data_IF_839717017462
#
_entry.id   IF_839717017462
#
_cell.length_a   1.000
_cell.length_b   1.000
_cell.length_c   1.000
_cell.angle_alpha   90.00
_cell.angle_beta   90.00
_cell.angle_gamma   90.00
#
_symmetry.space_group_name_H-M   'P 1'
#
loop_
_entity.id
_entity.type
_entity.pdbx_description
1 polymer ?
#
# COMPACT_ATOMS: atom_id res chain seq x y z
N UNK A 1 -43.09 -9.62 -10.47
CA UNK A 1 -42.22 -9.02 -11.62
C UNK A 1 -42.00 -10.25 -12.54
N UNK A 2 -42.92 -10.31 -14.09
CA UNK A 2 -42.61 -11.37 -14.95
C UNK A 2 -41.64 -11.49 -15.96
N UNK A 3 -40.11 -10.93 -14.76
CA UNK A 3 -38.74 -10.77 -16.09
C UNK A 3 -39.00 -9.74 -17.13
N UNK A 4 -40.29 -9.19 -17.38
CA UNK A 4 -40.60 -8.50 -18.94
C UNK A 4 -39.84 -6.82 -18.48
N UNK A 5 -39.13 -6.32 -19.01
CA UNK A 5 -38.78 -5.32 -18.93
C UNK A 5 -38.69 -4.23 -20.32
N UNK A 6 -39.89 -3.56 -20.08
CA UNK A 6 -40.38 -2.61 -21.21
C UNK A 6 -39.77 -1.87 -22.07
N UNK A 7 -38.04 -1.40 -21.77
CA UNK A 7 -37.43 -0.85 -22.22
C UNK A 7 -35.98 -1.07 -22.88
N UNK A 8 -35.57 -2.78 -23.11
CA UNK A 8 -34.75 -2.83 -23.40
C UNK A 8 -34.38 -4.23 -24.30
N UNK A 9 -34.73 -3.20 -25.70
CA UNK A 9 -34.28 -3.99 -26.81
C UNK A 9 -33.16 -4.16 -27.22
N UNK A 10 -31.80 -2.80 -27.04
CA UNK A 10 -30.57 -3.22 -26.97
C UNK A 10 -30.18 -4.65 -26.33
N UNK A 11 -30.38 -5.04 -25.12
CA UNK A 11 -30.21 -5.97 -23.98
C UNK A 11 -30.94 -7.25 -24.48
N UNK A 12 -32.14 -6.95 -25.29
CA UNK A 12 -32.95 -8.33 -25.79
C UNK A 12 -32.43 -9.15 -26.81
N UNK A 13 -32.13 -7.76 -27.47
CA UNK A 13 -31.33 -8.18 -29.09
C UNK A 13 -29.73 -8.42 -28.61
N UNK A 14 -28.81 -7.81 -27.45
CA UNK A 14 -27.83 -8.48 -27.30
C UNK A 14 -28.08 -9.92 -26.72
N UNK A 15 -28.75 -10.20 -25.46
CA UNK A 15 -29.35 -12.25 -25.05
C UNK A 15 -29.45 -12.68 -25.91
N UNK A 16 -30.05 -12.46 -27.39
CA UNK A 16 -30.57 -13.07 -28.59
C UNK A 16 -29.11 -13.38 -29.39
N UNK A 17 -28.33 -12.37 -28.99
CA UNK A 17 -26.58 -12.74 -30.42
C UNK A 17 -25.92 -13.47 -29.35
N UNK A 18 -26.12 -13.88 -27.92
CA UNK A 18 -25.26 -14.12 -26.93
C UNK A 18 -25.66 -15.93 -26.98
N UNK A 19 -26.77 -16.01 -26.77
CA UNK A 19 -27.68 -17.38 -26.85
C UNK A 19 -28.06 -17.43 -25.48
N UNK A 20 -28.17 -16.29 -24.31
CA UNK A 20 -28.53 -16.20 -23.21
C UNK A 20 -30.17 -15.63 -22.94
N UNK A 21 -30.33 -15.33 -21.57
CA UNK A 21 -31.48 -15.25 -20.81
C UNK A 21 -31.04 -13.51 -21.18
N UNK A 22 -32.65 -12.62 -21.27
CA UNK A 22 -32.49 -11.42 -21.19
C UNK A 22 -31.89 -11.02 -19.69
N UNK A 23 -31.74 -12.38 -18.51
CA UNK A 23 -31.59 -11.57 -17.04
C UNK A 23 -30.24 -11.51 -16.90
N UNK A 24 -29.64 -12.25 -18.09
CA UNK A 24 -27.93 -12.46 -17.85
C UNK A 24 -27.28 -11.33 -18.88
N UNK A 25 -27.87 -10.54 -19.24
CA UNK A 25 -27.26 -9.98 -20.30
C UNK A 25 -26.93 -8.67 -19.53
N UNK A 26 -27.38 -8.00 -18.68
CA UNK A 26 -27.84 -7.12 -17.77
C UNK A 26 -29.02 -6.54 -16.85
N UNK A 27 -28.49 -5.52 -16.52
CA UNK A 27 -30.11 -4.89 -16.02
C UNK A 27 -30.05 -3.28 -16.15
N UNK A 28 -31.49 -3.04 -16.29
CA UNK A 28 -31.52 -1.36 -16.64
C UNK A 28 -30.85 -0.31 -15.28
N UNK A 29 -30.18 -1.23 -14.58
CA UNK A 29 -29.20 -0.32 -13.70
C UNK A 29 -27.72 0.14 -14.15
N UNK A 30 -27.37 0.22 -14.75
CA UNK A 30 -25.86 0.89 -15.23
C UNK A 30 -24.79 0.35 -14.25
N UNK A 31 -24.66 -0.05 -13.22
CA UNK A 31 -23.70 -0.04 -12.38
C UNK A 31 -23.58 -1.59 -11.72
N UNK A 32 -22.65 -2.40 -12.24
CA UNK A 32 -22.29 -3.31 -11.82
C UNK A 32 -21.63 -3.37 -10.73
N UNK A 33 -21.60 -4.26 -9.71
CA UNK A 33 -22.80 -5.65 -9.84
C UNK A 33 -23.78 -5.06 -9.15
N UNK A 34 -24.83 -4.34 -8.95
CA UNK A 34 -25.67 -3.97 -8.25
C UNK A 34 -27.06 -5.35 -8.32
N UNK A 35 -27.15 -6.24 -8.90
CA UNK A 35 -28.47 -7.13 -8.79
C UNK A 35 -27.48 -8.62 -7.90
N UNK A 36 -28.63 -9.58 -7.23
CA UNK A 36 -27.93 -10.47 -6.83
C UNK A 36 -27.58 -10.91 -8.34
N UNK A 37 -26.37 -11.43 -7.79
CA UNK A 37 -25.32 -12.32 -8.81
C UNK A 37 -24.97 -14.13 -8.15
N UNK A 38 -25.64 -14.69 -8.83
CA UNK A 38 -25.25 -16.60 -8.79
C UNK A 38 -23.98 -16.61 -7.82
N UNK A 39 -23.97 -17.12 -6.74
CA UNK A 39 -22.33 -17.50 -6.49
C UNK A 39 -21.95 -18.70 -7.15
N UNK A 40 -22.45 -19.05 -8.04
CA UNK A 40 -21.62 -19.90 -8.85
C UNK A 40 -21.06 -19.00 -10.18
N UNK A 41 -21.56 -17.79 -9.96
CA UNK A 41 -20.72 -16.77 -11.17
C UNK A 41 -19.09 -16.44 -10.91
N UNK A 42 -18.88 -16.49 -9.17
CA UNK A 42 -17.86 -16.46 -8.95
C UNK A 42 -17.02 -17.49 -8.65
N UNK A 43 -17.75 -18.95 -8.86
CA UNK A 43 -16.75 -20.46 -8.89
C UNK A 43 -15.25 -20.26 -9.65
N UNK A 44 -14.46 -21.32 -9.23
CA UNK A 44 -13.55 -22.11 -9.76
C UNK A 44 -12.59 -20.41 -10.26
N UNK A 45 -11.45 -21.02 -10.49
CA UNK A 45 -10.52 -19.98 -11.07
C UNK A 45 -10.45 -18.94 -12.55
N UNK A 46 -11.28 -19.69 -13.36
CA UNK A 46 -12.24 -18.64 -14.66
C UNK A 46 -13.38 -18.16 -14.19
N UNK A 47 -13.33 -16.94 -13.34
CA UNK A 47 -14.35 -15.99 -13.33
C UNK A 47 -14.09 -15.39 -14.32
N UNK A 48 -15.83 -15.31 -14.91
CA UNK A 48 -15.76 -14.61 -16.07
C UNK A 48 -15.27 -12.83 -16.39
N UNK A 49 -14.21 -12.94 -17.43
CA UNK A 49 -13.66 -11.85 -17.61
C UNK A 49 -14.36 -10.97 -17.63
N UNK A 50 -15.53 -10.84 -18.18
CA UNK A 50 -16.87 -9.20 -18.34
C UNK A 50 -16.79 -9.11 -16.78
N UNK A 51 -17.28 -10.15 -16.13
CA UNK A 51 -17.84 -9.72 -14.90
C UNK A 51 -17.21 -9.07 -14.11
N UNK A 52 -15.44 -9.13 -14.20
CA UNK A 52 -14.97 -8.63 -13.14
C UNK A 52 -13.32 -8.33 -14.07
N UNK A 53 -13.77 -6.57 -14.34
CA UNK A 53 -12.46 -6.46 -15.81
C UNK A 53 -11.57 -6.40 -14.54
N UNK A 54 -10.39 -7.03 -15.26
CA UNK A 54 -8.56 -6.82 -14.88
C UNK A 54 -7.84 -5.51 -15.50
N UNK A 55 -7.48 -4.62 -14.59
CA UNK A 55 -6.61 -3.74 -15.43
C UNK A 55 -5.44 -3.94 -14.82
N UNK A 56 -4.18 -3.76 -16.00
CA UNK A 56 -3.20 -4.57 -16.57
C UNK A 56 -2.09 -2.75 -16.09
N UNK A 57 -0.81 -3.42 -15.38
CA UNK A 57 0.29 -2.46 -15.35
C UNK A 57 0.77 -2.28 -16.89
N UNK A 58 1.55 -1.23 -17.62
CA UNK A 58 2.50 -1.18 -18.41
C UNK A 58 3.56 -2.13 -18.07
N UNK A 59 4.12 -2.49 -17.59
CA UNK A 59 5.20 -3.29 -16.97
C UNK A 59 4.38 -4.87 -17.64
N UNK A 60 3.12 -5.28 -17.53
CA UNK A 60 2.50 -6.57 -17.52
C UNK A 60 3.18 -7.06 -18.42
N UNK A 61 3.77 -7.02 -19.57
CA UNK A 61 4.33 -8.03 -20.69
C UNK A 61 5.94 -8.09 -20.48
N UNK A 62 6.42 -7.57 -19.61
CA UNK A 62 7.68 -7.61 -19.32
C UNK A 62 7.78 -8.65 -18.11
N UNK A 63 7.32 -8.06 -17.07
CA UNK A 63 6.86 -9.13 -15.93
C UNK A 63 6.62 -10.46 -16.46
N UNK A 64 5.36 -10.51 -17.10
CA UNK A 64 4.69 -12.08 -17.79
C UNK A 64 5.85 -12.94 -18.33
N UNK A 65 7.06 -12.11 -19.41
CA UNK A 65 8.22 -12.87 -20.38
C UNK A 65 9.21 -13.25 -19.14
N UNK A 66 9.08 -12.64 -17.65
CA UNK A 66 9.82 -13.07 -16.89
C UNK A 66 9.30 -14.41 -15.90
N UNK A 67 8.26 -14.45 -16.20
CA UNK A 67 7.20 -15.78 -15.70
C UNK A 67 6.63 -15.66 -14.20
N UNK A 68 6.46 -14.17 -14.23
CA UNK A 68 5.56 -13.09 -12.62
C UNK A 68 4.55 -14.25 -12.71
N UNK A 69 3.86 -14.27 -11.54
CA UNK A 69 2.96 -14.62 -10.77
C UNK A 69 2.28 -13.63 -10.19
N UNK A 70 0.83 -13.45 -10.76
CA UNK A 70 0.37 -12.35 -10.29
C UNK A 70 -0.98 -12.89 -9.42
N UNK A 71 -1.46 -11.47 -9.07
CA UNK A 71 -2.71 -11.18 -8.02
C UNK A 71 -3.46 -10.08 -8.30
N UNK A 72 -4.60 -10.56 -8.00
CA UNK A 72 -5.49 -9.14 -7.84
C UNK A 72 -5.19 -8.10 -6.83
N UNK A 73 -5.32 -7.11 -6.76
CA UNK A 73 -5.35 -5.98 -6.11
C UNK A 73 -6.08 -4.81 -6.03
N UNK A 74 -7.53 -4.47 -5.64
CA UNK A 74 -8.22 -3.58 -6.28
C UNK A 74 -8.71 -4.43 -7.43
N UNK A 75 -8.71 -3.48 -8.38
CA UNK A 75 -9.18 -4.47 -10.34
C UNK A 75 -7.81 -4.41 -10.63
N UNK A 76 -6.49 -3.93 -10.23
CA UNK A 76 -5.33 -4.88 -10.79
C UNK A 76 -4.48 -5.51 -10.77
N UNK A 77 -3.92 -6.00 -11.95
CA UNK A 77 -3.54 -7.36 -11.84
C UNK A 77 -1.81 -7.32 -11.48
N UNK A 78 -1.14 -7.25 -10.51
CA UNK A 78 0.21 -7.01 -9.39
C UNK A 78 0.72 -8.31 -9.95
N UNK A 79 2.23 -8.36 -9.99
CA UNK A 79 3.56 -9.65 -10.25
C UNK A 79 3.06 -10.31 -8.39
N UNK A 80 3.42 -10.95 -8.05
CA UNK A 80 3.15 -10.94 -6.83
C UNK A 80 4.22 -11.50 -6.34
N UNK A 81 4.99 -12.48 -7.48
CA UNK A 81 6.56 -13.24 -7.50
C UNK A 81 7.09 -13.24 -8.29
N UNK A 82 8.45 -13.60 -8.57
CA UNK A 82 8.92 -13.81 -9.84
C UNK A 82 9.59 -15.13 -9.94
N UNK A 83 9.61 -16.46 -9.75
CA UNK A 83 10.24 -17.44 -10.33
C UNK A 83 11.36 -17.87 -10.80
N UNK A 84 12.41 -18.08 -10.75
CA UNK A 84 13.51 -18.77 -11.22
C UNK A 84 13.41 -20.11 -11.41
N UNK A 85 14.57 -20.73 -12.32
CA UNK A 85 14.75 -22.09 -12.80
C UNK A 85 15.14 -22.78 -11.58
N UNK A 86 14.96 -23.73 -10.99
CA UNK A 86 15.31 -24.49 -9.96
C UNK A 86 14.57 -23.98 -8.48
N UNK A 87 13.60 -23.37 -8.97
CA UNK A 87 12.69 -22.80 -7.38
C UNK A 87 11.23 -23.34 -7.24
N UNK A 88 11.01 -24.43 -6.74
CA UNK A 88 10.38 -25.45 -6.81
C UNK A 88 8.86 -24.72 -5.62
N UNK A 89 8.75 -24.18 -5.41
CA UNK A 89 7.71 -23.32 -4.70
C UNK A 89 7.90 -21.90 -3.78
N UNK A 90 7.32 -20.73 -4.05
CA UNK A 90 6.59 -19.79 -3.76
C UNK A 90 7.52 -19.04 -3.22
N UNK A 91 7.81 -19.49 -1.93
CA UNK A 91 8.73 -18.80 -0.95
C UNK A 91 10.04 -18.45 -1.27
N UNK A 92 10.46 -19.80 -1.81
CA UNK A 92 12.08 -19.49 -2.73
C UNK A 92 12.08 -18.35 -3.20
N UNK A 93 11.39 -17.52 -4.29
CA UNK A 93 11.06 -17.02 -4.83
C UNK A 93 11.02 -15.44 -3.97
N UNK A 94 10.35 -15.32 -3.05
CA UNK A 94 10.40 -14.62 -2.03
C UNK A 94 11.23 -14.19 -1.58
N UNK A 95 11.87 -15.23 -0.96
CA UNK A 95 13.32 -14.99 -0.07
C UNK A 95 14.47 -14.28 -0.53
N UNK A 96 14.58 -15.28 -2.02
CA UNK A 96 15.47 -14.48 -2.90
C UNK A 96 14.76 -12.72 -3.17
N UNK A 97 14.17 -12.84 -3.76
CA UNK A 97 13.65 -11.25 -4.32
C UNK A 97 13.54 -10.55 -2.47
N UNK A 98 13.52 -10.66 -1.26
CA UNK A 98 13.88 -10.09 -0.38
C UNK A 98 15.52 -9.84 -0.16
N UNK A 99 16.62 -10.97 0.25
CA UNK A 99 17.77 -10.50 0.50
C UNK A 99 18.75 -10.16 -0.80
N UNK A 100 17.98 -10.29 -1.72
CA UNK A 100 18.81 -9.70 -3.21
C UNK A 100 18.36 -8.06 -3.29
N UNK A 101 17.03 -8.02 -2.71
CA UNK A 101 16.79 -5.75 -2.43
C UNK A 101 17.50 -5.38 -1.49
N UNK A 102 17.51 -6.11 -0.58
CA UNK A 102 18.35 -5.62 1.25
C UNK A 102 19.80 -6.16 0.86
N UNK A 103 20.38 -6.44 -0.09
CA UNK A 103 21.73 -6.77 -0.02
C UNK A 103 22.48 -6.23 -1.22
N UNK A 104 21.51 -5.77 -2.55
CA UNK A 104 21.90 -4.54 -3.57
C UNK A 104 20.43 -4.35 -3.65
N UNK A 105 19.89 -4.44 -4.63
CA UNK A 105 19.04 -3.61 -5.50
C UNK A 105 17.71 -4.38 -5.73
N UNK A 106 16.58 -4.21 -5.81
CA UNK A 106 15.17 -4.36 -6.00
C UNK A 106 14.45 -3.18 -6.75
N UNK A 107 13.49 -3.57 -7.73
CA UNK A 107 12.77 -3.17 -8.34
C UNK A 107 11.12 -3.54 -8.66
N UNK A 108 10.00 -2.52 -8.21
CA UNK A 108 8.62 -2.81 -7.96
C UNK A 108 7.65 -2.54 -8.46
N UNK A 109 6.79 -2.90 -9.52
CA UNK A 109 6.05 -2.16 -9.88
C UNK A 109 5.01 -1.28 -8.89
N UNK A 110 5.04 -0.37 -9.09
CA UNK A 110 3.95 0.45 -7.73
C UNK A 110 2.92 1.49 -8.58
N UNK A 111 3.01 1.54 -9.81
CA UNK A 111 2.30 1.54 -11.12
C UNK A 111 0.64 2.00 -10.63
N UNK A 112 0.34 0.56 -9.69
CA UNK A 112 -1.55 1.17 -9.37
C UNK A 112 -1.63 1.33 -7.95
N UNK A 113 -0.76 2.24 -7.07
CA UNK A 113 -1.34 3.36 -6.53
C UNK A 113 -2.01 4.28 -6.95
N UNK A 114 -2.89 4.56 -6.42
CA UNK A 114 -3.61 5.94 -6.28
C UNK A 114 -2.84 6.86 -6.87
N UNK A 115 -2.77 8.40 -7.48
CA UNK A 115 -2.54 9.08 -7.91
C UNK A 115 -3.29 9.83 -8.19
N UNK A 116 -3.23 11.34 -7.45
CA UNK A 116 -3.85 12.70 -7.58
C UNK A 116 -3.42 13.66 -8.06
N UNK A 117 -3.50 14.50 -8.68
CA UNK A 117 -3.25 15.65 -9.15
C UNK A 117 -3.92 16.94 -8.29
N UNK A 118 -3.65 17.29 -7.63
CA UNK A 118 -4.15 18.62 -6.95
C UNK A 118 -3.31 19.94 -6.72
N UNK A 119 -4.64 20.62 -7.95
CA UNK A 119 -3.70 21.83 -8.15
C UNK A 119 -4.81 23.33 -7.84
N UNK A 120 -3.98 24.56 -7.67
CA UNK A 120 -5.37 25.71 -7.47
C UNK A 120 -4.15 26.51 -6.17
N UNK A 121 -4.73 27.70 -6.05
CA UNK A 121 -4.08 28.39 -4.73
C UNK A 121 -4.05 27.93 -3.92
N UNK A 122 -5.28 27.06 -3.38
CA UNK A 122 -5.92 26.90 -1.97
C UNK A 122 -5.42 24.95 -1.83
N UNK A 123 -4.92 24.89 -2.52
CA UNK A 123 -4.42 23.24 -2.35
C UNK A 123 -3.68 22.94 -1.32
N UNK A 124 -2.87 23.41 -0.66
CA UNK A 124 -2.49 23.75 0.98
C UNK A 124 -3.55 23.71 2.14
N UNK A 125 -4.46 24.11 1.90
CA UNK A 125 -5.46 24.69 2.98
C UNK A 125 -6.14 23.23 2.78
N UNK A 126 -6.90 22.96 1.80
CA UNK A 126 -7.24 21.80 1.30
C UNK A 126 -6.81 20.62 2.10
N UNK A 127 -5.83 20.48 1.86
CA UNK A 127 -4.97 19.32 2.13
C UNK A 127 -4.64 19.63 3.51
N UNK A 128 -4.13 20.67 4.34
CA UNK A 128 -4.16 20.56 5.48
C UNK A 128 -5.83 20.06 6.01
N UNK A 129 -7.15 20.41 5.62
CA UNK A 129 -8.21 19.86 5.72
C UNK A 129 -8.50 18.42 6.09
N UNK A 130 -7.96 17.87 4.34
CA UNK A 130 -8.19 16.29 4.13
C UNK A 130 -7.24 14.98 5.27
N UNK A 131 -5.87 16.01 5.59
CA UNK A 131 -5.31 15.06 6.28
C UNK A 131 -5.11 15.57 8.34
N UNK A 132 -4.60 14.63 8.44
CA UNK A 132 -4.36 14.70 10.03
C UNK A 132 -3.07 15.94 10.54
N UNK A 133 -2.54 15.87 9.53
CA UNK A 133 -1.05 16.55 9.56
C UNK A 133 -0.77 17.61 7.99
N UNK A 134 -0.14 19.07 8.65
CA UNK A 134 -0.14 19.77 8.22
C UNK A 134 0.82 19.76 6.96
N UNK A 135 -0.10 20.53 5.55
CA UNK A 135 0.37 20.76 4.62
C UNK A 135 1.01 21.76 3.92
N UNK A 136 0.78 23.14 4.37
CA UNK A 136 0.84 24.60 3.67
C UNK A 136 2.17 24.49 4.02
N UNK A 137 2.85 24.14 5.21
CA UNK A 137 4.30 24.58 5.20
C UNK A 137 5.32 23.77 4.64
N UNK A 138 5.02 22.80 3.89
CA UNK A 138 5.59 21.52 3.46
C UNK A 138 6.18 22.63 2.21
N UNK A 139 7.48 22.35 2.34
CA UNK A 139 8.76 23.42 1.19
C UNK A 139 8.44 22.24 -0.48
N UNK A 140 8.67 23.76 -1.05
CA UNK A 140 8.59 22.90 -2.46
C UNK A 140 10.06 21.69 -2.82
N UNK A 141 9.37 20.61 -3.79
CA UNK A 141 10.26 19.56 -3.91
C UNK A 141 10.46 18.87 -2.53
N UNK A 142 9.30 18.21 -1.35
CA UNK A 142 9.46 17.99 -0.39
C UNK A 142 8.10 16.75 -0.79
N UNK A 143 8.10 15.54 0.24
CA UNK A 143 7.30 14.35 0.21
C UNK A 143 6.60 14.64 1.68
N UNK A 144 5.18 14.31 2.34
CA UNK A 144 5.51 14.06 3.74
C UNK A 144 4.10 12.84 3.76
N UNK A 145 4.52 11.78 4.48
CA UNK A 145 3.43 10.61 4.65
C UNK A 145 2.49 11.28 5.31
N UNK A 146 0.96 11.25 4.89
CA UNK A 146 -0.28 11.73 5.47
C UNK A 146 -1.14 10.79 5.88
N UNK A 147 -1.68 10.58 6.70
CA UNK A 147 -2.66 10.27 7.12
C UNK A 147 -3.84 10.61 7.47
N UNK A 148 -5.10 10.12 6.80
CA UNK A 148 -6.69 10.62 7.01
C UNK A 148 -7.11 10.31 7.47
N UNK A 149 -8.26 10.57 8.52
CA UNK A 149 -9.40 9.87 9.22
C UNK A 149 -10.88 9.89 8.64
N UNK A 150 -11.76 9.63 9.01
CA UNK A 150 -12.97 9.13 8.44
C UNK A 150 -13.74 10.50 10.08
N UNK A 151 -14.62 10.73 9.55
CA UNK A 151 -15.73 11.70 10.25
C UNK A 151 -15.36 11.38 12.20
N UNK A 152 -15.76 10.13 11.94
CA UNK A 152 -15.64 9.65 13.38
C UNK A 152 -14.22 8.99 14.13
N UNK A 153 -13.16 9.86 13.40
CA UNK A 153 -11.67 9.74 14.02
C UNK A 153 -11.32 8.39 13.79
N UNK A 154 -11.06 7.51 12.74
CA UNK A 154 -10.66 5.84 12.85
C UNK A 154 -9.71 5.81 10.99
N UNK A 155 -8.67 5.73 11.32
CA UNK A 155 -7.77 5.48 9.99
C UNK A 155 -8.81 5.60 8.66
N UNK A 156 -8.63 6.34 7.89
CA UNK A 156 -9.14 5.95 6.69
C UNK A 156 -8.39 5.42 5.53
N UNK A 157 -7.66 6.08 4.93
CA UNK A 157 -6.34 6.06 4.39
C UNK A 157 -5.10 6.40 4.65
N UNK A 158 -4.08 6.19 4.33
CA UNK A 158 -2.64 6.87 4.13
C UNK A 158 -1.84 6.74 2.90
N UNK A 159 -0.63 7.92 2.76
CA UNK A 159 -0.09 7.83 1.67
C UNK A 159 0.80 9.17 2.05
N UNK A 160 1.60 8.94 0.55
CA UNK A 160 2.64 10.10 0.21
C UNK A 160 1.97 11.23 -0.51
N UNK A 161 2.24 12.58 -0.22
CA UNK A 161 1.92 13.47 -0.76
C UNK A 161 3.18 14.34 -1.13
N UNK A 162 4.00 14.93 -2.74
CA UNK A 162 4.52 15.58 -2.76
C UNK A 162 4.20 16.88 -3.27
N UNK A 163 4.80 18.04 -2.45
CA UNK A 163 5.02 19.58 -3.56
C UNK A 163 6.02 19.54 -4.57
N UNK A 164 4.85 19.90 -5.27
CA UNK A 164 6.02 20.20 -7.13
C UNK A 164 6.52 21.72 -7.15
N UNK A 165 4.99 22.21 -7.34
CA UNK A 165 5.15 23.70 -6.72
C UNK A 165 4.38 24.58 -5.41
N UNK A 166 4.48 25.54 -5.79
CA UNK A 166 3.76 26.62 -4.97
C UNK A 166 2.31 26.08 -4.74
N UNK A 167 1.26 25.81 -6.06
CA UNK A 167 0.36 25.68 -5.72
C UNK A 167 -0.51 24.30 -6.71
N UNK A 168 0.63 23.14 -6.65
CA UNK A 168 0.93 22.10 -6.61
C UNK A 168 1.84 20.98 -6.41
N UNK A 169 0.42 19.63 -5.84
CA UNK A 169 1.34 18.55 -5.31
C UNK A 169 0.43 17.24 -5.87
N UNK A 170 1.13 16.22 -5.95
CA UNK A 170 1.06 15.02 -6.08
C UNK A 170 0.49 14.34 -4.72
N UNK A 171 -0.65 13.34 -4.51
CA UNK A 171 -0.67 12.75 -3.68
C UNK A 171 -1.01 11.13 -4.61
N UNK A 172 -0.54 10.45 -3.32
CA UNK A 172 -0.72 8.97 -3.61
C UNK A 172 -1.82 8.62 -2.60
N UNK A 173 -2.66 7.24 -2.96
CA UNK A 173 -3.58 6.10 -1.82
C UNK A 173 -2.94 4.92 -2.31
N UNK A 174 -3.34 4.26 -1.01
CA UNK A 174 -3.40 2.38 -0.97
C UNK A 174 -4.17 2.69 -2.63
N UNK A 175 -3.60 1.00 -2.99
CA UNK A 175 -4.13 0.98 -4.48
C UNK A 175 -5.98 0.22 -4.54
N UNK A 176 -6.20 -0.14 -3.48
CA UNK A 176 -7.35 -0.54 -3.50
C UNK A 176 -8.11 0.46 -2.86
N UNK A 177 -7.77 1.33 -2.32
CA UNK A 177 -8.88 2.38 -2.13
C UNK A 177 -8.73 3.64 -2.70
N UNK A 178 -8.22 4.30 -4.04
CA UNK A 178 -7.97 5.04 -5.15
C UNK A 178 -8.80 5.82 -5.05
N UNK A 179 -10.32 5.28 -6.01
CA UNK A 179 -11.10 5.63 -6.04
C UNK A 179 -12.38 5.99 -5.08
N UNK A 180 -12.12 5.62 -3.70
CA UNK A 180 -12.76 5.92 -2.46
C UNK A 180 -12.35 7.40 -2.19
N UNK A 181 -10.56 7.31 -2.03
CA UNK A 181 -9.92 8.54 -1.52
C UNK A 181 -10.20 9.52 -2.50
N UNK A 182 -10.64 9.01 -4.10
CA UNK A 182 -10.88 10.46 -4.59
C UNK A 182 -11.61 10.60 -4.79
N UNK A 183 -13.18 10.14 -4.67
CA UNK A 183 -14.77 10.50 -4.26
C UNK A 183 -15.12 10.90 -3.19
N UNK A 184 -14.05 10.88 -2.21
CA UNK A 184 -13.87 11.67 -0.75
C UNK A 184 -13.42 13.12 -0.95
N UNK A 185 -12.66 13.36 -1.69
CA UNK A 185 -11.79 14.16 -1.86
C UNK A 185 -13.00 15.42 -2.82
N UNK A 186 -13.45 15.22 -4.03
CA UNK A 186 -14.36 15.38 -4.97
C UNK A 186 -15.44 16.08 -3.78
N UNK A 187 -15.94 14.93 -2.85
CA UNK A 187 -17.40 15.59 -1.88
C UNK A 187 -16.37 16.75 -0.59
N UNK A 188 -15.56 16.57 -0.07
CA UNK A 188 -14.87 17.80 0.46
C UNK A 188 -14.88 18.88 -0.29
N UNK A 189 -14.52 18.67 -1.69
CA UNK A 189 -14.03 19.79 -2.54
C UNK A 189 -15.53 20.40 -2.81
N UNK A 190 -16.70 19.94 -3.01
CA UNK A 190 -17.86 20.52 -3.56
C UNK A 190 -18.79 20.43 -2.61
N UNK A 191 -18.65 20.20 -1.49
CA UNK A 191 -19.64 20.49 -0.43
C UNK A 191 -19.40 21.17 1.12
N UNK A 192 -18.00 20.56 1.62
CA UNK A 192 -17.45 21.13 2.75
C UNK A 192 -16.48 22.42 2.08
N UNK A 193 -16.04 22.79 1.27
CA UNK A 193 -15.40 23.70 0.68
C UNK A 193 -15.42 24.23 -0.64
N UNK A 194 -16.74 24.42 -0.68
CA UNK A 194 -16.87 24.77 -2.23
C UNK A 194 -16.11 26.39 -2.72
N UNK A 195 -15.80 26.92 -1.65
CA UNK A 195 -15.27 27.96 -2.06
C UNK A 195 -13.48 28.25 -2.38
N UNK A 196 -13.21 26.84 -2.37
CA UNK A 196 -11.55 26.58 -1.92
C UNK A 196 -11.31 26.64 -4.25
N UNK A 197 -10.26 27.53 -4.60
CA UNK A 197 -10.06 27.18 -5.82
C UNK A 197 -8.80 25.84 -5.65
N UNK A 198 -9.45 24.93 -6.22
CA UNK A 198 -8.76 23.27 -6.04
C UNK A 198 -9.24 22.70 -6.89
N UNK A 199 -8.66 21.88 -7.44
CA UNK A 199 -8.86 21.13 -8.88
C UNK A 199 -8.15 19.97 -8.47
N UNK A 200 -9.15 18.66 -8.58
CA UNK A 200 -8.48 17.19 -8.64
C UNK A 200 -8.39 16.41 -9.61
N UNK A 201 -7.39 15.49 -9.68
CA UNK A 201 -7.43 15.02 -11.12
C UNK A 201 -6.99 13.77 -10.90
N UNK A 202 -7.37 12.71 -11.02
CA UNK A 202 -6.86 11.36 -10.93
C UNK A 202 -5.74 11.03 -12.17
N UNK A 203 -4.98 11.00 -11.70
CA UNK A 203 -3.82 10.26 -12.87
C UNK A 203 -2.93 9.35 -12.71
N UNK A 204 -4.12 8.05 -11.70
CA UNK A 204 -3.18 6.88 -11.47
C UNK A 204 -2.93 6.19 -12.91
N UNK A 205 -3.91 6.46 -14.23
CA UNK A 205 -3.32 5.31 -15.27
C UNK A 205 -2.07 6.75 -16.01
N UNK A 206 -1.84 7.75 -15.96
CA UNK A 206 -1.35 8.47 -16.74
C UNK A 206 0.30 8.19 -16.21
N UNK A 207 0.56 7.61 -15.14
CA UNK A 207 1.44 7.83 -14.62
C UNK A 207 1.74 5.85 -14.31
N UNK A 208 3.26 5.52 -14.86
CA UNK A 208 3.78 4.30 -14.72
C UNK A 208 4.53 5.09 -13.15
N UNK A 209 4.57 4.00 -12.53
CA UNK A 209 5.54 3.65 -11.36
C UNK A 209 6.31 3.07 -10.60
N UNK A 210 7.40 2.78 -10.26
CA UNK A 210 8.42 1.88 -10.23
C UNK A 210 9.42 2.29 -8.58
N UNK A 211 9.18 1.31 -7.49
CA UNK A 211 9.59 1.37 -6.62
C UNK A 211 10.99 0.45 -7.02
N UNK A 212 12.02 1.10 -6.95
CA UNK A 212 13.69 1.11 -6.45
C UNK A 212 14.43 0.83 -5.51
N UNK A 213 14.36 -0.09 -4.71
CA UNK A 213 14.81 -0.38 -3.52
C UNK A 213 15.97 -1.08 -3.12
N UNK A 214 17.17 -0.67 -2.33
CA UNK A 214 18.08 -1.11 -2.07
C UNK A 214 19.68 0.04 -1.89
N UNK A 215 20.53 -0.81 -1.01
CA UNK A 215 21.77 0.16 -1.17
C UNK A 215 22.29 0.58 -2.43
N UNK A 216 22.16 -0.80 -3.64
CA UNK A 216 22.64 0.10 -4.80
C UNK A 216 21.64 1.00 -5.35
N UNK A 217 20.40 1.18 -4.87
CA UNK A 217 18.64 2.06 -5.58
C UNK A 217 19.64 3.38 -6.36
N UNK A 218 20.48 4.22 -5.61
CA UNK A 218 20.59 5.08 -6.22
C UNK A 218 21.82 5.35 -7.13
N UNK A 219 22.91 4.27 -6.96
CA UNK A 219 23.82 4.02 -8.23
C UNK A 219 22.86 3.73 -9.39
N UNK A 220 22.03 2.46 -9.55
CA UNK A 220 21.21 2.33 -10.53
C UNK A 220 20.81 3.58 -10.86
N UNK A 221 19.71 4.07 -10.59
CA UNK A 221 19.37 5.66 -10.67
C UNK A 221 20.24 6.78 -11.60
N UNK A 222 21.32 6.52 -10.88
CA UNK A 222 22.31 7.44 -11.55
C UNK A 222 22.50 7.19 -13.01
N UNK A 223 22.62 5.58 -13.49
CA UNK A 223 22.28 5.12 -15.06
C UNK A 223 21.85 5.73 -15.74
N UNK A 224 20.82 5.95 -15.29
CA UNK A 224 19.54 6.53 -16.44
C UNK A 224 19.02 7.86 -16.06
N UNK A 225 19.51 8.95 -14.98
CA UNK A 225 19.12 10.03 -14.62
C UNK A 225 20.22 10.96 -15.51
N UNK A 226 19.92 11.85 -16.38
CA UNK A 226 20.48 12.49 -17.07
C UNK A 226 21.34 13.59 -16.32
N UNK A 227 21.18 13.94 -15.37
CA UNK A 227 22.12 14.63 -14.52
C UNK A 227 22.29 14.01 -13.35
N UNK A 228 23.16 13.08 -13.28
CA UNK A 228 23.23 12.00 -12.11
C UNK A 228 23.62 13.20 -10.92
N UNK A 229 24.31 14.17 -10.78
CA UNK A 229 24.93 14.89 -9.65
C UNK A 229 23.23 15.19 -8.84
N UNK A 230 21.89 15.54 -9.39
CA UNK A 230 21.19 16.39 -9.12
C UNK A 230 20.46 15.06 -8.18
N UNK A 231 20.95 13.71 -8.15
CA UNK A 231 20.22 12.60 -6.96
C UNK A 231 21.26 12.41 -6.24
N UNK A 232 22.52 13.25 -6.01
CA UNK A 232 23.55 12.74 -4.85
C UNK A 232 22.35 12.81 -3.43
N UNK A 233 23.55 12.60 -2.48
CA UNK A 233 22.31 12.37 -1.18
C UNK A 233 22.04 14.18 -0.35
N UNK A 234 22.97 14.77 -0.82
CA UNK A 234 22.85 16.38 -0.58
C UNK A 234 22.16 16.62 -1.49
N UNK A 235 22.08 16.39 -2.71
CA UNK A 235 21.23 17.22 -3.19
C UNK A 235 19.84 16.66 -3.77
N UNK A 236 19.31 15.44 -3.35
CA UNK A 236 18.24 14.63 -3.22
C UNK A 236 18.38 14.07 -1.98
N UNK A 237 17.75 14.64 -0.77
CA UNK A 237 18.14 14.25 0.62
C UNK A 237 16.49 13.24 0.99
N UNK A 238 16.95 12.59 1.77
CA UNK A 238 15.60 11.87 2.49
C UNK A 238 13.88 13.02 2.01
N UNK A 239 12.95 12.23 1.43
CA UNK A 239 11.55 12.89 1.71
C UNK A 239 12.02 14.16 0.53
N UNK A 240 12.93 14.06 -0.29
CA UNK A 240 12.54 14.86 -1.38
C UNK A 240 11.29 14.25 -2.75
N UNK A 241 11.72 15.20 -3.41
CA UNK A 241 10.82 15.05 -4.75
C UNK A 241 11.55 15.78 -5.71
N UNK A 242 11.56 15.55 -7.07
CA UNK A 242 11.43 16.51 -8.26
C UNK A 242 11.20 16.16 -9.53
N UNK A 243 10.75 16.78 -10.47
CA UNK A 243 10.99 16.49 -11.73
C UNK A 243 12.09 16.50 -12.35
N UNK A 244 12.73 15.94 -13.16
CA UNK A 244 13.71 15.55 -13.84
C UNK A 244 13.90 14.93 -15.25
N UNK A 245 14.67 14.67 -15.99
CA UNK A 245 14.43 13.82 -17.35
C UNK A 245 15.34 12.67 -17.16
N UNK A 246 15.46 11.81 -17.45
CA UNK A 246 15.65 10.20 -17.98
C UNK A 246 15.70 9.86 -19.68
N UNK A 247 16.73 8.91 -19.78
CA UNK A 247 17.44 8.05 -20.55
C UNK A 247 17.41 8.60 -21.46
N UNK A 248 17.95 10.24 -21.57
CA UNK A 248 17.97 11.15 -22.84
C UNK A 248 16.87 11.75 -23.15
N UNK A 249 16.45 12.47 -21.84
CA UNK A 249 14.94 13.70 -22.56
C UNK A 249 13.47 12.82 -22.00
N UNK A 250 13.36 11.68 -21.43
CA UNK A 250 12.16 11.75 -21.11
C UNK A 250 11.63 11.98 -19.60
N UNK A 251 10.64 12.93 -19.63
CA UNK A 251 10.32 13.31 -18.31
C UNK A 251 9.98 12.35 -17.35
N UNK A 252 10.33 12.64 -16.20
CA UNK A 252 10.35 11.85 -14.88
C UNK A 252 9.75 12.65 -13.81
N UNK A 253 9.05 11.91 -12.78
CA UNK A 253 8.95 12.26 -11.35
C UNK A 253 9.57 11.68 -10.09
N UNK A 254 10.84 11.71 -9.38
CA UNK A 254 11.32 11.15 -8.95
C UNK A 254 11.04 11.83 -7.26
N UNK A 255 10.84 10.59 -6.20
CA UNK A 255 10.37 10.73 -4.91
C UNK A 255 11.60 9.73 -4.08
N UNK A 256 12.43 10.34 -3.27
CA UNK A 256 13.51 9.51 -2.58
C UNK A 256 12.13 9.08 -0.99
N UNK A 257 11.16 7.93 -1.59
CA UNK A 257 9.99 7.43 -0.46
C UNK A 257 10.95 5.92 -0.56
N UNK A 258 10.54 5.90 1.18
CA UNK A 258 11.15 3.82 1.42
C UNK A 258 9.70 3.44 2.05
N UNK A 259 9.11 2.36 1.30
CA UNK A 259 8.11 1.33 1.83
C UNK A 259 9.12 0.51 2.81
N UNK A 260 9.74 -0.22 1.97
CA UNK A 260 10.90 -1.71 2.61
C UNK A 260 12.04 -1.12 4.18
N UNK A 261 11.92 0.16 3.96
CA UNK A 261 13.20 0.63 4.81
C UNK A 261 14.42 0.60 4.46
N UNK A 262 14.91 0.43 3.27
CA UNK A 262 16.11 0.43 2.64
C UNK A 262 15.94 1.90 1.81
N UNK A 263 17.61 2.25 1.71
CA UNK A 263 17.70 3.10 0.36
C UNK A 263 16.53 2.86 -0.66
N UNK A 264 15.66 4.16 -1.24
CA UNK A 264 14.97 3.84 -2.02
C UNK A 264 14.15 4.92 -2.27
N UNK A 265 14.10 5.00 -4.08
CA UNK A 265 13.24 5.64 -4.55
C UNK A 265 12.16 5.15 -5.44
N UNK A 266 11.13 6.10 -5.57
CA UNK A 266 10.07 5.56 -6.48
C UNK A 266 10.04 6.54 -7.94
N UNK A 267 10.12 6.38 -9.06
CA UNK A 267 10.15 7.22 -10.33
C UNK A 267 9.00 6.82 -10.84
N UNK A 268 8.31 7.49 -11.66
CA UNK A 268 7.19 7.76 -12.23
C UNK A 268 7.59 8.30 -13.64
N UNK A 269 6.89 7.67 -14.76
CA UNK A 269 7.10 8.25 -16.33
C UNK A 269 5.44 8.49 -16.51
N UNK A 270 5.55 9.29 -17.71
CA UNK A 270 4.49 8.55 -18.24
C UNK A 270 3.94 7.54 -19.04
N UNK A 271 2.34 6.94 -18.73
CA UNK A 271 1.89 5.58 -19.09
C UNK A 271 2.71 4.53 -20.12
N UNK A 272 3.02 5.35 -21.43
CA UNK A 272 3.80 4.63 -22.44
C UNK A 272 4.79 4.96 -22.66
N UNK A 273 5.98 5.05 -21.57
CA UNK A 273 7.15 4.71 -21.14
C UNK A 273 7.62 3.74 -20.05
N UNK A 274 5.97 3.18 -19.64
CA UNK A 274 6.33 2.16 -18.56
C UNK A 274 7.21 1.69 -18.21
N UNK A 275 6.69 0.41 -19.64
CA UNK A 275 7.16 -1.03 -20.16
C UNK A 275 9.10 -0.92 -20.16
N UNK A 276 9.52 0.18 -21.08
CA UNK A 276 10.81 0.19 -21.49
C UNK A 276 11.13 0.75 -20.39
N UNK A 277 10.55 1.89 -18.77
CA UNK A 277 11.24 1.67 -17.96
C UNK A 277 11.80 0.68 -17.19
N UNK A 278 11.08 0.02 -17.16
CA UNK A 278 11.20 -1.36 -16.34
C UNK A 278 12.18 -2.39 -16.86
N UNK A 279 12.24 -2.25 -18.51
CA UNK A 279 13.23 -2.74 -19.02
C UNK A 279 14.58 -2.54 -18.79
N UNK A 280 14.58 -1.00 -18.83
CA UNK A 280 15.80 -0.29 -18.62
C UNK A 280 16.61 -0.70 -17.82
N UNK A 281 15.47 -0.50 -16.14
CA UNK A 281 15.82 -0.68 -14.92
C UNK A 281 16.39 -1.97 -14.85
N UNK A 282 15.91 -2.99 -15.08
CA UNK A 282 16.50 -4.04 -15.05
C UNK A 282 18.14 -4.76 -15.94
N UNK A 283 17.77 -3.59 -16.77
CA UNK A 283 18.88 -3.99 -17.77
C UNK A 283 19.95 -3.47 -17.37
N UNK A 284 20.00 -2.26 -16.77
CA UNK A 284 21.03 -1.16 -15.89
C UNK A 284 21.50 -1.71 -14.84
N UNK A 285 21.16 -2.65 -14.40
CA UNK A 285 20.54 -3.07 -12.79
C UNK A 285 21.34 -4.25 -12.75
N UNK A 286 21.58 -5.08 -14.21
CA UNK A 286 22.72 -6.45 -14.11
C UNK A 286 23.86 -5.99 -13.51
N UNK A 287 24.74 -5.09 -13.54
CA UNK A 287 25.81 -4.86 -12.41
C UNK A 287 25.68 -5.24 -11.27
N UNK A 288 24.36 -4.79 -10.76
CA UNK A 288 24.18 -5.01 -9.29
C UNK A 288 23.61 -6.44 -9.11
N UNK A 289 23.43 -7.17 -9.47
CA UNK A 289 22.54 -8.31 -9.63
C UNK A 289 20.72 -7.87 -9.13
N UNK A 290 20.65 -6.69 -10.05
CA UNK A 290 19.26 -6.21 -9.31
C UNK A 290 18.41 -7.49 -9.60
N UNK A 291 17.06 -7.38 -8.92
CA UNK A 291 16.06 -8.06 -8.83
C UNK A 291 14.36 -7.77 -9.23
N UNK A 292 13.57 -8.29 -10.10
CA UNK A 292 12.19 -7.70 -9.84
C UNK A 292 11.79 -8.10 -8.56
N UNK A 293 10.56 -7.72 -8.16
CA UNK A 293 10.07 -7.99 -6.89
C UNK A 293 8.73 -8.02 -6.79
N UNK A 294 8.31 -8.80 -6.07
CA UNK A 294 6.87 -8.88 -5.98
C UNK A 294 5.94 -8.43 -4.60
N UNK A 295 4.41 -8.41 -4.95
CA UNK A 295 4.16 -7.99 -3.87
C UNK A 295 4.04 -8.97 -2.21
N UNK A 296 4.35 -9.81 -2.81
CA UNK A 296 5.33 -10.77 -1.23
C UNK A 296 6.66 -10.15 -0.63
N UNK A 297 7.38 -10.04 -1.60
CA UNK A 297 8.57 -9.70 -1.01
C UNK A 297 8.32 -8.20 -0.31
N UNK A 298 7.66 -7.61 -0.89
CA UNK A 298 7.22 -5.85 -0.81
C UNK A 298 6.61 -6.28 0.83
N UNK A 299 5.92 -7.29 1.39
CA UNK A 299 4.77 -7.30 2.31
C UNK A 299 6.02 -7.57 3.27
N UNK A 300 6.84 -8.57 2.76
CA UNK A 300 8.02 -8.73 4.09
C UNK A 300 8.48 -7.94 4.68
N UNK A 301 9.10 -7.01 3.83
CA UNK A 301 10.00 -5.86 3.78
C UNK A 301 9.47 -5.10 4.62
N UNK A 302 7.88 -4.51 4.43
CA UNK A 302 7.25 -3.61 5.33
C UNK A 302 7.02 -4.21 6.75
N UNK A 303 6.80 -5.53 6.89
CA UNK A 303 6.77 -5.94 7.77
C UNK A 303 7.88 -5.65 9.25
N UNK A 304 9.18 -6.02 8.34
CA UNK A 304 10.41 -6.00 8.85
C UNK A 304 10.54 -4.36 9.30
N UNK A 305 9.99 -3.54 8.51
CA UNK A 305 9.97 -2.18 9.23
C UNK A 305 9.48 -1.44 9.93
N UNK A 306 8.26 -2.32 9.99
CA UNK A 306 7.10 -1.85 10.86
C UNK A 306 6.42 -1.22 10.48
N UNK A 307 5.65 -0.96 9.25
CA UNK A 307 4.65 0.00 8.04
C UNK A 307 3.47 -0.62 8.16
N UNK A 308 2.76 0.14 8.35
CA UNK A 308 1.36 0.07 8.47
C UNK A 308 0.67 -0.82 6.84
N UNK A 309 -0.25 -1.27 6.97
CA UNK A 309 -0.51 -1.69 5.58
C UNK A 309 -1.77 -1.61 5.33
N UNK A 310 -2.77 -2.33 4.27
CA UNK A 310 -3.96 -2.26 4.75
C UNK A 310 -4.57 -3.45 6.05
N UNK A 311 -4.02 -4.17 6.06
CA UNK A 311 -4.40 -5.17 7.33
C UNK A 311 -3.77 -4.26 8.98
N UNK A 312 -3.53 -3.15 8.89
CA UNK A 312 -3.43 -2.28 9.91
C UNK A 312 -4.35 -0.89 10.09
N UNK A 313 -4.81 -0.59 8.51
CA UNK A 313 -5.67 0.16 8.49
C UNK A 313 -6.85 -0.56 7.66
N UNK A 314 -7.65 -0.59 8.85
CA UNK A 314 -8.88 -2.02 8.59
C UNK A 314 -10.26 -1.11 8.71
N UNK A 315 -10.48 0.13 8.83
CA UNK A 315 -11.59 0.40 9.44
C UNK A 315 -12.22 0.52 10.80
N UNK A 316 -11.02 0.01 11.95
CA UNK A 316 -11.20 -0.41 12.87
C UNK A 316 -10.37 0.65 14.06
N UNK A 317 -9.08 0.86 13.47
CA UNK A 317 -8.03 1.13 14.09
C UNK A 317 -7.99 2.62 13.82
N UNK A 318 -7.15 3.73 14.68
CA UNK A 318 -7.17 4.92 14.76
C UNK A 318 -5.34 5.32 15.03
N UNK A 319 -5.59 6.27 15.04
CA UNK A 319 -3.91 7.05 14.76
C UNK A 319 -2.97 6.39 15.99
N UNK A 320 -3.89 6.15 17.15
CA UNK A 320 -3.42 6.24 18.24
C UNK A 320 -2.93 4.53 18.42
N UNK A 321 -3.97 3.69 17.76
CA UNK A 321 -3.59 2.52 17.69
C UNK A 321 -2.57 1.86 16.58
N UNK A 322 -2.20 2.74 15.74
CA UNK A 322 -1.25 2.91 14.84
C UNK A 322 0.26 3.14 15.42
N UNK A 323 0.59 4.20 16.50
CA UNK A 323 1.61 4.44 17.08
C UNK A 323 1.59 5.97 15.99
N UNK A 324 0.47 6.41 15.55
CA UNK A 324 1.04 8.04 14.88
C UNK A 324 -0.09 8.89 15.09
N UNK A 325 -0.19 8.87 16.32
CA UNK A 325 -0.91 10.13 17.56
C UNK A 325 0.15 11.24 16.92
N UNK A 326 1.14 10.87 16.75
CA UNK A 326 2.33 12.59 16.73
C UNK A 326 1.95 13.54 15.54
N UNK A 327 1.05 12.72 14.39
CA UNK A 327 0.73 12.73 13.45
C UNK A 327 -0.87 13.83 12.86
N UNK A 328 -0.98 13.45 14.27
CA UNK A 328 -2.55 14.82 14.55
C UNK A 328 -1.86 16.06 14.28
N UNK A 329 -2.28 17.01 14.05
CA UNK A 329 -1.81 18.34 14.28
C UNK A 329 -2.72 18.75 15.06
N UNK A 330 -2.28 19.46 16.22
CA UNK A 330 -3.05 19.97 17.04
C UNK A 330 -3.81 21.41 16.83
N UNK A 331 -3.03 22.21 16.00
CA UNK A 331 -3.32 23.29 15.06
C UNK A 331 -4.23 23.22 14.01
N UNK A 332 -4.45 22.12 13.00
CA UNK A 332 -4.78 21.84 12.27
C UNK A 332 -6.53 21.49 12.24
N UNK A 333 -7.82 21.98 11.73
CA UNK A 333 -9.05 21.78 11.78
C UNK A 333 -8.82 20.73 10.93
N UNK A 334 -8.97 19.40 10.73
CA UNK A 334 -9.30 18.54 10.21
C UNK A 334 -10.03 17.57 9.81
N UNK A 335 -10.58 16.57 8.71
CA UNK A 335 -11.53 15.89 9.00
C UNK A 335 -10.84 14.27 10.45
N UNK A 336 -12.60 14.32 11.04
CA UNK A 336 -12.02 13.23 12.06
C UNK A 336 -11.20 13.63 13.25
N UNK A 337 -10.16 14.57 13.24
CA UNK A 337 -9.77 15.16 14.23
C UNK A 337 -10.23 15.33 15.91
N UNK A 338 -11.83 15.82 15.52
CA UNK A 338 -12.26 16.41 17.27
C UNK A 338 -12.54 14.98 17.54
N UNK A 339 -13.06 13.80 16.61
CA UNK A 339 -13.91 12.62 17.38
C UNK A 339 -12.76 11.43 17.84
N UNK A 340 -11.12 11.81 17.04
CA UNK A 340 -10.03 11.37 17.44
C UNK A 340 -9.87 11.31 18.79
N UNK A 341 -10.11 12.21 19.63
CA UNK A 341 -10.07 12.96 20.72
C UNK A 341 -11.07 12.41 21.72
N UNK A 342 -11.72 11.44 21.30
CA UNK A 342 -12.75 10.87 21.96
C UNK A 342 -12.30 10.03 23.47
N UNK A 343 -12.68 9.89 24.28
CA UNK A 343 -12.10 9.30 25.62
C UNK A 343 -12.03 7.48 25.05
N UNK A 344 -12.91 6.63 24.71
CA UNK A 344 -12.94 5.34 23.97
C UNK A 344 -11.53 5.14 22.78
N UNK A 345 -11.14 6.41 22.38
CA UNK A 345 -9.66 6.23 21.32
C UNK A 345 -8.51 6.54 22.24
N UNK A 346 -8.93 6.86 23.48
CA UNK A 346 -7.47 7.54 24.49
C UNK A 346 -7.09 7.18 25.38
N UNK A 347 -7.82 6.16 26.02
CA UNK A 347 -7.94 5.13 27.12
C UNK A 347 -5.91 4.50 27.07
N UNK A 348 -5.81 4.41 28.52
CA UNK A 348 -4.39 4.13 28.66
C UNK A 348 -4.41 2.92 28.15
N UNK A 349 -5.36 1.74 28.54
CA UNK A 349 -4.99 0.26 27.95
C UNK A 349 -5.88 -0.05 26.57
N UNK A 350 -5.66 0.95 25.09
CA UNK A 350 -6.03 0.46 23.86
C UNK A 350 -5.31 -0.09 23.59
N UNK A 351 -5.39 -0.82 22.69
CA UNK A 351 -4.50 -2.25 21.71
C UNK A 351 -3.82 -1.03 20.62
N UNK A 352 -1.98 -1.25 20.85
CA UNK A 352 -1.17 -0.31 19.94
C UNK A 352 -0.46 -1.12 19.03
N UNK A 353 -0.11 -0.76 17.97
CA UNK A 353 0.87 -1.81 16.81
C UNK A 353 2.50 -2.15 17.46
N UNK A 354 2.15 -3.06 17.51
CA UNK A 354 3.20 -3.62 18.28
C UNK A 354 4.43 -4.86 17.15
N UNK A 355 5.21 -4.86 17.67
CA UNK A 355 5.73 -6.56 16.61
C UNK A 355 5.48 -7.70 17.71
N UNK A 356 5.74 -9.11 16.94
CA UNK A 356 5.97 -10.01 17.53
C UNK A 356 6.89 -11.02 17.00
N UNK A 357 8.03 -12.31 17.74
CA UNK A 357 8.88 -12.58 17.25
C UNK A 357 8.32 -14.24 18.01
N UNK A 358 8.60 -15.57 17.59
CA UNK A 358 7.96 -16.95 18.14
C UNK A 358 8.96 -17.32 19.23
N UNK A 359 8.70 -17.45 20.42
CA UNK A 359 10.17 -17.69 21.38
C UNK A 359 10.52 -18.60 21.10
N UNK A 360 10.05 -19.90 20.14
CA UNK A 360 10.92 -20.67 19.57
C UNK A 360 11.17 -20.63 18.14
N UNK A 361 12.40 -20.27 17.75
CA UNK A 361 12.77 -19.63 16.47
C UNK A 361 12.04 -20.69 15.12
N UNK A 362 12.04 -21.54 15.29
CA UNK A 362 11.40 -22.50 14.33
C UNK A 362 9.63 -22.05 14.47
N UNK A 363 9.38 -22.23 15.17
CA UNK A 363 7.93 -21.84 14.99
C UNK A 363 6.90 -20.94 14.03
N UNK A 364 6.02 -21.67 13.46
CA UNK A 364 5.47 -20.21 12.62
C UNK A 364 4.40 -19.62 13.35
N UNK A 365 4.10 -18.20 13.03
CA UNK A 365 3.17 -17.89 13.14
C UNK A 365 1.92 -17.83 12.25
N UNK A 366 0.53 -16.97 12.79
CA UNK A 366 -0.78 -17.26 11.76
C UNK A 366 -1.15 -16.31 11.84
N UNK A 367 -1.41 -15.23 10.67
CA UNK A 367 -1.96 -13.61 11.15
C UNK A 367 -3.91 -14.39 11.68
N UNK A 368 -4.21 -13.71 11.95
CA UNK A 368 -5.60 -13.52 13.03
C UNK A 368 -5.55 -14.19 14.24
N UNK A 369 -4.35 -14.72 14.67
CA UNK A 369 -4.37 -15.32 15.76
C UNK A 369 -4.28 -14.60 16.70
N UNK A 370 -5.00 -14.33 17.67
CA UNK A 370 -5.68 -13.89 19.15
C UNK A 370 -4.44 -13.71 20.08
N UNK A 371 -4.35 -12.84 20.72
CA UNK A 371 -2.80 -12.98 21.97
C UNK A 371 -3.55 -12.92 23.43
N UNK A 372 -3.20 -13.78 24.29
CA UNK A 372 -3.78 -14.32 25.83
C UNK A 372 -2.48 -14.13 26.22
N UNK A 373 -2.33 -14.28 27.73
CA UNK A 373 -1.46 -14.01 28.79
C UNK A 373 -1.09 -15.16 28.79
N UNK A 374 -0.08 -16.08 28.98
CA UNK A 374 0.52 -17.21 29.27
C UNK A 374 -0.57 -17.30 30.24
N UNK A 375 -0.88 -18.62 30.36
CA UNK A 375 -1.77 -19.77 31.15
C UNK A 375 -3.16 -19.42 31.32
N UNK A 376 -3.63 -18.40 30.68
CA UNK A 376 -5.27 -18.12 30.55
C UNK A 376 -5.67 -18.57 29.22
N UNK A 377 -6.84 -19.35 29.43
CA UNK A 377 -8.18 -19.82 28.93
C UNK A 377 -8.43 -18.65 27.54
N UNK A 378 -8.60 -19.46 26.69
CA UNK A 378 -9.03 -18.64 25.42
C UNK A 378 -10.71 -18.19 24.99
N UNK A 379 -11.10 -17.06 26.01
CA UNK A 379 -12.33 -16.65 26.21
C UNK A 379 -11.83 -14.96 25.26
N UNK A 380 -12.86 -14.38 25.39
CA UNK A 380 -13.59 -12.91 24.89
C UNK A 380 -12.82 -12.07 26.41
N UNK A 381 -13.57 -12.41 27.46
CA UNK A 381 -12.62 -11.90 28.19
C UNK A 381 -11.04 -11.76 28.69
N UNK A 382 -10.19 -12.97 28.09
CA UNK A 382 -8.83 -12.84 27.96
C UNK A 382 -7.88 -12.28 26.95
N UNK A 383 -9.30 -11.94 25.87
CA UNK A 383 -8.43 -11.46 24.84
C UNK A 383 -7.91 -10.15 24.83
N UNK A 384 -6.73 -9.85 25.01
CA UNK A 384 -5.90 -8.53 24.65
C UNK A 384 -5.16 -8.26 23.18
N UNK A 385 -5.53 -8.76 22.00
CA UNK A 385 -5.67 -8.14 20.78
C UNK A 385 -4.88 -9.46 19.71
N UNK A 386 -4.69 -9.09 18.68
CA UNK A 386 -4.44 -10.10 17.57
C UNK A 386 -2.97 -9.77 16.79
N UNK A 387 -2.77 -10.77 15.97
CA UNK A 387 -1.72 -10.53 15.04
C UNK A 387 -2.61 -10.36 13.55
N UNK A 388 -1.83 -9.11 12.71
CA UNK A 388 -2.72 -8.32 11.68
C UNK A 388 -2.04 -8.88 10.32
N UNK A 389 -0.42 -9.35 10.49
CA UNK A 389 0.10 -9.71 9.58
C UNK A 389 1.76 -10.17 9.87
N UNK A 390 1.71 -11.23 9.46
CA UNK A 390 2.89 -12.22 9.76
C UNK A 390 3.09 -12.40 8.62
N UNK A 391 5.13 -12.33 8.07
CA UNK A 391 5.80 -13.28 7.20
C UNK A 391 7.21 -14.13 7.91
N UNK A 392 7.37 -14.66 6.99
CA UNK A 392 9.10 -15.27 7.55
C UNK A 392 9.75 -14.14 7.23
N UNK A 393 10.86 -13.92 7.50
CA UNK A 393 11.76 -12.81 7.11
C UNK A 393 13.20 -13.45 7.15
N UNK A 394 13.16 -13.79 5.61
CA UNK A 394 14.67 -14.35 5.42
C UNK A 394 15.78 -13.73 5.76
N UNK A 395 15.77 -12.36 6.21
CA UNK A 395 16.68 -11.62 6.83
C UNK A 395 17.06 -11.25 8.07
N UNK A 396 16.23 -12.11 8.71
CA UNK A 396 16.28 -12.76 10.17
C UNK A 396 16.16 -13.96 10.84
N UNK A 397 15.94 -14.80 9.46
CA UNK A 397 15.85 -16.15 9.63
C UNK A 397 14.73 -16.97 10.72
N UNK A 398 13.74 -16.30 10.81
CA UNK A 398 12.70 -16.52 11.71
C UNK A 398 11.31 -16.01 11.16
N UNK A 399 9.95 -16.13 12.00
CA UNK A 399 8.74 -15.36 11.49
C UNK A 399 8.47 -14.65 12.67
N UNK A 400 8.18 -12.76 11.52
CA UNK A 400 8.02 -11.77 12.62
C UNK A 400 6.55 -11.51 12.17
N UNK A 401 5.70 -10.85 13.30
CA UNK A 401 4.48 -10.27 12.72
C UNK A 401 4.23 -9.00 13.19
N UNK A 402 3.37 -7.99 12.42
CA UNK A 402 2.54 -6.95 13.30
C UNK A 402 1.16 -7.22 13.49
N UNK A 403 0.98 -6.80 14.77
CA UNK A 403 0.13 -7.03 15.49
C UNK A 403 -0.44 -6.10 16.14
N UNK A 404 -1.83 -5.93 16.90
CA UNK A 404 -2.44 -4.83 18.67
C UNK A 404 -2.81 -5.69 19.43
N UNK A 405 -2.31 -5.09 20.19
CA UNK A 405 -2.24 -5.65 21.95
C UNK A 405 -2.26 -4.36 22.99
N UNK A 406 -3.27 -4.77 23.90
CA UNK A 406 -3.21 -3.56 25.11
C UNK A 406 -2.31 -3.26 25.34
N UNK A 407 -1.98 -1.84 25.74
CA UNK A 407 -0.84 -1.13 25.93
C UNK A 407 0.56 -2.12 25.38
N UNK A 408 0.58 -2.14 24.48
CA UNK A 408 1.87 -3.28 23.74
C UNK A 408 3.27 -2.04 23.87
N UNK A 409 3.20 -1.30 23.61
CA UNK A 409 4.07 -0.25 23.61
C UNK A 409 5.13 -0.56 25.58
N UNK A 410 4.28 -0.58 26.52
CA UNK A 410 4.82 -0.93 27.74
C UNK A 410 4.75 -2.24 28.13
N UNK A 411 4.85 -3.69 27.30
CA UNK A 411 4.84 -4.79 27.39
C UNK A 411 5.87 -5.52 26.37
N UNK A 412 6.75 -4.55 25.99
CA UNK A 412 8.09 -5.03 25.11
C UNK A 412 8.80 -5.30 26.03
N UNK A 413 9.33 -7.25 25.86
CA UNK A 413 9.89 -8.40 26.12
C UNK A 413 8.91 -9.16 27.16
N UNK A 414 7.42 -8.67 26.90
CA UNK A 414 6.90 -9.58 27.93
C UNK A 414 5.94 -10.64 26.92
N UNK A 415 6.04 -11.84 27.14
CA UNK A 415 5.98 -13.24 26.32
C UNK A 415 4.05 -13.63 26.63
N UNK A 416 3.51 -13.92 25.55
CA UNK A 416 1.95 -14.08 25.38
C UNK A 416 2.00 -15.15 24.57
N UNK A 417 0.34 -15.74 24.36
CA UNK A 417 0.41 -17.06 23.16
C UNK A 417 -0.39 -16.06 22.32
N UNK A 418 -0.36 -16.27 21.03
CA UNK A 418 -1.02 -16.41 20.02
C UNK A 418 -1.66 -17.59 19.63
N UNK A 419 -3.06 -17.86 19.88
CA UNK A 419 -3.68 -18.60 19.54
C UNK A 419 -4.88 -18.73 18.42
N UNK A 420 -4.70 -19.33 17.88
CA UNK A 420 -5.47 -19.96 16.52
C UNK A 420 -6.66 -20.98 16.68
N UNK A 421 -7.79 -20.65 16.83
CA UNK A 421 -8.86 -21.61 17.58
C UNK A 421 -9.56 -22.38 16.41
N UNK A 422 -9.31 -21.96 15.07
CA UNK A 422 -9.46 -22.56 14.23
C UNK A 422 -8.65 -23.64 13.55
N UNK A 423 -7.80 -23.55 13.53
CA UNK A 423 -6.31 -24.23 13.80
C UNK A 423 -6.41 -25.28 14.74
N UNK A 424 -6.69 -24.75 16.09
CA UNK A 424 -6.06 -25.52 17.36
C UNK A 424 -4.75 -25.75 17.63
N UNK A 425 -3.91 -24.26 17.23
CA UNK A 425 -2.68 -23.66 17.67
C UNK A 425 -2.24 -22.54 18.50
N UNK A 426 -1.37 -23.20 19.05
CA UNK A 426 -0.77 -22.17 20.40
C UNK A 426 0.60 -21.89 19.89
N UNK A 427 1.16 -20.56 20.15
CA UNK A 427 2.88 -20.44 19.57
C UNK A 427 3.10 -19.06 21.14
N UNK A 428 4.10 -19.71 21.34
CA UNK A 428 4.21 -18.58 22.39
C UNK A 428 5.17 -17.61 21.75
N UNK A 429 4.95 -16.13 21.77
CA UNK A 429 5.25 -15.28 20.81
C UNK A 429 5.73 -13.88 22.39
N UNK A 430 7.06 -13.19 21.91
CA UNK A 430 7.39 -12.51 22.20
C UNK A 430 7.22 -11.04 21.90
N UNK A 431 6.07 -9.91 22.59
CA UNK A 431 6.35 -8.80 22.08
C UNK A 431 7.72 -7.93 22.33
N UNK A 432 7.71 -7.35 20.97
CA UNK A 432 8.67 -6.63 20.80
C UNK A 432 8.26 -5.31 19.73
N UNK A 433 9.62 -4.35 19.61
CA UNK A 433 9.12 -3.04 18.46
C UNK A 433 8.68 -3.65 17.44
N UNK A 434 7.60 -3.18 16.78
CA UNK A 434 7.31 -2.92 15.22
C UNK A 434 8.46 -3.02 14.23
N UNK A 435 9.37 -2.49 14.60
CA UNK A 435 10.68 -1.71 13.44
C UNK A 435 11.75 -3.36 14.14
N UNK A 436 11.68 -3.93 13.06
CA UNK A 436 12.59 -4.95 13.49
C UNK A 436 13.59 -5.02 12.75
N UNK A 437 13.99 -4.05 11.71
CA UNK A 437 14.60 -3.84 10.94
C UNK A 437 15.29 -2.21 10.76
N UNK A 438 16.11 -1.84 10.82
CA UNK A 438 16.38 -0.16 10.65
C UNK A 438 15.83 0.74 11.98
N UNK A 439 16.05 0.39 13.24
CA UNK A 439 14.49 1.31 13.94
C UNK A 439 14.95 2.59 13.93
N UNK A 440 16.02 2.90 13.27
CA UNK A 440 16.44 4.36 13.78
C UNK A 440 16.41 5.02 11.72
N UNK A 441 15.67 4.53 10.97
CA UNK A 441 15.88 4.89 9.81
C UNK A 441 17.13 5.35 9.48
N UNK A 442 18.28 4.90 9.10
CA UNK A 442 19.52 5.12 9.01
C UNK A 442 19.91 4.79 7.72
N UNK A 443 19.01 3.35 7.25
CA UNK A 443 19.63 3.07 5.49
C UNK A 443 18.76 3.80 4.73
N UNK A 444 17.81 4.33 5.53
CA UNK A 444 16.42 5.10 4.27
C UNK A 444 17.44 6.38 4.19
N UNK A 445 18.09 6.87 4.78
CA UNK A 445 18.29 8.52 4.81
C UNK A 445 19.48 8.27 4.22
N UNK A 446 20.48 7.21 4.01
CA UNK A 446 21.55 7.01 3.16
C UNK A 446 23.00 7.31 3.66
#
# INVERSE_FOLDING_TARGET
DQGKTSNILGLASMAKLKGTNISEVGTTIFRPPYVPVAISAFAGRSRGKDFRPTRLTPSHNVASKRNAVFVETGNWLRAQWFPEKGETFWRQSVDREVLQTRNSVGICDVTTLGKIDIQGKDCSEFLNFVYTNAFAKLPINRVRYGLMLREDGVAYDDGTTARLGENHFIMTTTTANAALVFRNLEFVRQCLLPNLDVHLISTTDSWAQYSVAGPNSRRLLQKIVDKPKDITNENFPFMACRELTICGGVMARLFRISFSGELAYEIAVPTQYGNALFDALLSEGQEFNAVPYGTEALGVMRIEKGHAAGNEINGQTTAQNLGLSRMISKKADSIGNILSEREGFNRSDIATLSGFKPVQRNQKLEAGSHLISAGKKPTMENDEGWLSSVAFSPTLGHYIALGFIKRGETRIGEKVCAVNLLQNKTTEVEIVSPHFIDPEGDKQRG
#
